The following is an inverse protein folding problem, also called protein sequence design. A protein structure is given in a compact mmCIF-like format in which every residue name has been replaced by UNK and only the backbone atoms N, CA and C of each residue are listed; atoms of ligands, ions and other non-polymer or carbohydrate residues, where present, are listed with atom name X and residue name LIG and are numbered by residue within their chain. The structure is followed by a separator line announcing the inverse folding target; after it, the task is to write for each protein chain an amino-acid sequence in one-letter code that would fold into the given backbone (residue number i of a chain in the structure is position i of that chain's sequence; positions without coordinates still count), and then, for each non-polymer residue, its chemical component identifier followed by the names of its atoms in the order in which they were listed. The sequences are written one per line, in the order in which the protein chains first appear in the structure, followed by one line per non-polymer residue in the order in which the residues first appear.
data_IF_583124936280
#
_entry.id   IF_583124936280
#
_cell.length_a   1.000
_cell.length_b   1.000
_cell.length_c   1.000
_cell.angle_alpha   90.00
_cell.angle_beta   90.00
_cell.angle_gamma   90.00
#
_symmetry.space_group_name_H-M   'P 1'
#
loop_
_entity.id
_entity.type
_entity.pdbx_description
1 polymer ?
#
# COMPACT_ATOMS: atom_id res chain seq x y z
N UNK A 1 -133.55 -34.95 100.15
CA UNK A 1 -132.32 -34.87 101.91
C UNK A 1 -131.18 -35.59 100.80
N UNK A 2 -130.26 -34.33 100.82
CA UNK A 2 -129.02 -35.45 100.23
C UNK A 2 -128.50 -36.00 101.82
N UNK A 3 -128.10 -37.15 100.96
CA UNK A 3 -127.02 -38.26 101.89
C UNK A 3 -125.35 -37.64 100.97
N UNK A 4 -124.82 -37.27 101.63
CA UNK A 4 -123.20 -36.95 101.55
C UNK A 4 -122.90 -38.51 101.81
N UNK A 5 -121.90 -38.64 100.45
CA UNK A 5 -120.76 -40.12 100.30
C UNK A 5 -119.51 -40.57 100.54
N UNK A 6 -118.96 -41.21 101.53
CA UNK A 6 -117.56 -41.26 101.78
C UNK A 6 -117.20 -42.63 101.03
N UNK A 7 -115.79 -42.32 99.91
CA UNK A 7 -115.32 -43.75 99.63
C UNK A 7 -114.43 -44.73 100.30
N UNK A 8 -114.47 -45.78 100.20
CA UNK A 8 -113.63 -46.69 100.53
C UNK A 8 -112.13 -46.22 100.29
N UNK A 9 -110.97 -45.95 101.29
CA UNK A 9 -109.35 -45.48 100.91
C UNK A 9 -108.40 -46.38 100.78
N UNK A 10 -109.07 -47.73 100.50
CA UNK A 10 -108.00 -48.58 99.97
C UNK A 10 -107.87 -49.24 98.35
N UNK A 11 -106.82 -49.40 97.97
CA UNK A 11 -106.69 -49.43 96.60
C UNK A 11 -107.18 -50.88 95.83
N UNK A 12 -107.68 -51.50 95.20
CA UNK A 12 -108.10 -52.25 94.99
C UNK A 12 -107.07 -52.82 93.82
N UNK A 13 -106.80 -53.65 93.59
CA UNK A 13 -105.57 -54.21 92.86
C UNK A 13 -105.02 -54.99 91.58
N UNK A 14 -106.78 -54.68 90.70
CA UNK A 14 -106.90 -54.52 89.79
C UNK A 14 -106.52 -55.70 88.57
N UNK A 15 -106.21 -56.99 89.19
CA UNK A 15 -105.96 -57.68 88.02
C UNK A 15 -107.46 -58.76 88.34
N UNK A 16 -107.91 -59.12 87.89
CA UNK A 16 -109.15 -60.01 87.40
C UNK A 16 -108.61 -61.62 87.64
N UNK A 17 -109.32 -62.48 87.65
CA UNK A 17 -109.02 -63.98 87.45
C UNK A 17 -108.87 -64.37 86.11
N UNK A 18 -110.59 -63.51 85.13
CA UNK A 18 -110.34 -63.56 83.88
C UNK A 18 -109.16 -63.26 83.55
N UNK A 19 -108.66 -62.47 83.26
CA UNK A 19 -106.88 -61.70 82.35
C UNK A 19 -106.13 -62.63 83.01
N UNK A 20 -105.95 -63.79 84.10
CA UNK A 20 -105.16 -64.29 84.27
C UNK A 20 -105.68 -66.38 83.65
N UNK A 21 -106.47 -66.47 83.25
CA UNK A 21 -107.44 -68.01 82.48
C UNK A 21 -107.43 -67.72 81.03
N UNK A 22 -108.09 -66.70 80.75
CA UNK A 22 -107.80 -66.58 79.04
C UNK A 22 -107.01 -65.53 78.58
N UNK A 23 -105.68 -66.12 78.47
CA UNK A 23 -104.57 -65.82 77.16
C UNK A 23 -104.64 -66.27 76.17
N UNK A 24 -104.60 -65.63 75.50
CA UNK A 24 -104.51 -65.93 73.87
C UNK A 24 -103.17 -66.89 73.56
N UNK A 25 -103.26 -68.15 73.44
CA UNK A 25 -102.01 -69.10 73.06
C UNK A 25 -101.85 -69.34 71.56
N UNK A 26 -100.84 -68.88 71.04
CA UNK A 26 -100.33 -68.55 69.81
C UNK A 26 -99.83 -69.91 69.32
N UNK A 27 -100.56 -70.26 68.24
CA UNK A 27 -100.34 -71.77 67.69
C UNK A 27 -99.78 -71.67 66.43
N UNK A 28 -98.43 -72.51 66.34
CA UNK A 28 -97.71 -71.61 64.62
C UNK A 28 -98.14 -72.72 63.90
N UNK A 29 -98.41 -72.22 62.55
CA UNK A 29 -99.09 -72.74 61.63
C UNK A 29 -98.41 -73.06 61.25
N UNK A 30 -99.11 -74.82 60.58
CA UNK A 30 -98.96 -75.76 60.04
C UNK A 30 -98.06 -75.89 58.55
N UNK A 31 -96.80 -76.32 58.08
CA UNK A 31 -96.15 -76.90 57.27
C UNK A 31 -97.05 -77.82 55.63
N UNK A 32 -97.35 -76.99 54.65
CA UNK A 32 -98.32 -77.63 53.36
C UNK A 32 -96.90 -78.73 52.86
N UNK A 33 -97.61 -79.92 52.70
CA UNK A 33 -96.87 -80.78 51.78
C UNK A 33 -97.09 -80.81 50.21
N UNK A 34 -97.08 -79.76 49.78
CA UNK A 34 -96.68 -79.35 48.40
C UNK A 34 -95.58 -79.44 48.05
N UNK A 35 -95.30 -80.47 46.80
CA UNK A 35 -93.37 -79.69 46.22
C UNK A 35 -93.59 -78.62 45.91
N UNK A 36 -92.67 -78.38 46.33
CA UNK A 36 -92.07 -77.16 45.68
C UNK A 36 -91.40 -76.52 44.07
N UNK A 37 -92.17 -76.23 43.62
CA UNK A 37 -91.77 -75.51 42.24
C UNK A 37 -90.59 -74.93 41.79
N UNK A 38 -89.29 -75.38 42.65
CA UNK A 38 -87.82 -74.94 42.04
C UNK A 38 -87.45 -75.51 41.25
N UNK A 39 -86.79 -74.76 40.13
CA UNK A 39 -86.41 -75.06 39.23
C UNK A 39 -84.18 -75.46 39.53
N UNK A 40 -83.81 -76.59 39.16
CA UNK A 40 -82.78 -76.80 39.37
C UNK A 40 -81.90 -76.72 38.67
N UNK A 41 -81.03 -75.56 39.01
CA UNK A 41 -79.78 -75.23 38.58
C UNK A 41 -78.67 -76.08 38.74
N UNK A 42 -77.69 -76.33 37.98
CA UNK A 42 -76.44 -77.25 38.07
C UNK A 42 -75.71 -76.00 38.09
N UNK A 43 -74.42 -76.47 39.22
CA UNK A 43 -73.35 -75.62 39.83
C UNK A 43 -71.73 -76.07 38.57
N UNK A 44 -72.14 -76.75 38.00
CA UNK A 44 -71.10 -77.52 36.98
C UNK A 44 -70.64 -75.87 36.04
N UNK A 45 -69.35 -75.73 36.31
CA UNK A 45 -68.47 -74.55 35.27
C UNK A 45 -68.68 -75.64 33.58
N UNK A 46 -68.91 -74.71 33.24
CA UNK A 46 -68.42 -74.75 31.57
C UNK A 46 -67.34 -75.21 30.91
N UNK A 47 -66.88 -75.99 30.81
CA UNK A 47 -65.52 -76.52 29.77
C UNK A 47 -65.80 -75.93 28.15
N UNK A 48 -65.07 -74.78 28.66
CA UNK A 48 -64.53 -74.07 27.23
C UNK A 48 -63.07 -74.20 26.46
N UNK A 49 -62.45 -75.61 27.08
CA UNK A 49 -61.46 -76.01 26.08
C UNK A 49 -61.87 -76.91 25.27
N UNK A 50 -62.11 -76.32 23.67
CA UNK A 50 -61.91 -77.46 22.48
C UNK A 50 -60.51 -78.13 22.30
N UNK A 51 -60.39 -79.11 21.39
CA UNK A 51 -59.26 -79.71 21.17
C UNK A 51 -58.47 -79.01 20.22
N UNK A 52 -59.02 -77.57 19.46
CA UNK A 52 -58.26 -76.53 18.70
C UNK A 52 -57.48 -75.94 19.99
N UNK A 53 -57.75 -75.76 20.70
CA UNK A 53 -57.12 -74.58 21.80
C UNK A 53 -55.94 -75.62 22.08
N UNK A 54 -55.96 -76.51 22.58
CA UNK A 54 -54.83 -77.33 22.87
C UNK A 54 -54.00 -78.39 21.69
N UNK A 55 -54.81 -77.86 20.65
CA UNK A 55 -53.59 -78.82 19.24
C UNK A 55 -52.83 -77.50 18.63
N UNK A 56 -53.25 -76.52 18.51
CA UNK A 56 -52.86 -75.30 17.29
C UNK A 56 -52.19 -74.49 19.21
N UNK A 57 -50.85 -74.65 19.16
CA UNK A 57 -50.09 -73.53 20.45
C UNK A 57 -49.01 -73.25 19.69
N UNK A 58 -48.15 -72.20 19.83
CA UNK A 58 -47.30 -71.61 19.58
C UNK A 58 -46.06 -71.87 19.85
N UNK A 59 -45.22 -72.99 18.86
CA UNK A 59 -43.47 -73.38 19.39
C UNK A 59 -43.16 -72.66 18.96
N UNK A 60 -41.97 -72.99 19.58
CA UNK A 60 -40.77 -71.93 19.13
C UNK A 60 -39.77 -72.25 18.35
N UNK A 61 -39.59 -71.77 17.39
CA UNK A 61 -38.60 -71.97 15.95
C UNK A 61 -37.54 -71.90 15.98
N UNK A 62 -36.47 -73.05 15.48
CA UNK A 62 -35.00 -72.55 15.71
C UNK A 62 -34.89 -71.54 14.79
N UNK A 63 -33.30 -70.90 15.43
CA UNK A 63 -32.97 -69.38 14.40
C UNK A 63 -32.26 -70.39 13.42
N UNK A 64 -32.48 -69.59 12.55
CA UNK A 64 -32.67 -69.87 10.52
C UNK A 64 -30.96 -69.90 10.24
N UNK A 65 -30.40 -70.72 10.10
CA UNK A 65 -29.19 -71.05 9.66
C UNK A 65 -28.51 -69.63 8.97
N UNK A 66 -27.45 -68.89 9.23
CA UNK A 66 -26.52 -68.19 8.81
C UNK A 66 -25.60 -68.64 8.23
N UNK A 67 -25.07 -68.39 6.79
CA UNK A 67 -23.46 -68.87 6.12
C UNK A 67 -23.10 -67.74 6.13
N UNK A 68 -22.08 -67.82 6.62
CA UNK A 68 -20.87 -66.94 7.20
C UNK A 68 -19.96 -66.37 5.99
N UNK A 69 -20.15 -64.99 5.84
CA UNK A 69 -19.86 -63.91 4.69
C UNK A 69 -17.99 -63.94 4.08
N UNK A 70 -17.65 -64.32 3.41
CA UNK A 70 -16.23 -64.93 2.98
C UNK A 70 -15.56 -63.17 3.28
N UNK A 71 -15.16 -63.01 3.91
CA UNK A 71 -13.67 -61.82 3.85
C UNK A 71 -12.92 -61.55 2.54
N UNK A 72 -13.95 -60.33 2.19
CA UNK A 72 -12.90 -59.91 0.92
C UNK A 72 -11.50 -59.87 0.56
N UNK A 73 -10.55 -60.18 0.05
CA UNK A 73 -9.40 -60.60 -0.57
C UNK A 73 -8.83 -59.36 -1.85
N UNK A 74 -8.48 -58.32 -1.50
CA UNK A 74 -8.31 -57.24 -2.82
C UNK A 74 -7.06 -57.97 -3.76
N UNK A 75 -7.15 -57.70 -5.02
CA UNK A 75 -5.93 -58.24 -5.81
C UNK A 75 -4.92 -57.34 -5.96
N UNK A 76 -3.34 -57.71 -5.41
CA UNK A 76 -2.68 -57.18 -5.65
C UNK A 76 -1.83 -56.54 -7.05
N UNK A 77 -2.94 -56.96 -8.18
CA UNK A 77 -2.07 -56.77 -9.70
C UNK A 77 -1.97 -55.57 -10.04
N UNK A 78 -1.30 -54.82 -10.39
CA UNK A 78 -0.50 -53.78 -10.92
C UNK A 78 -1.30 -53.21 -11.73
N UNK A 79 -2.42 -51.98 -12.17
CA UNK A 79 -3.25 -51.41 -13.23
C UNK A 79 -1.86 -50.65 -13.58
N UNK A 80 -1.33 -50.93 -14.70
CA UNK A 80 -0.37 -50.10 -15.88
C UNK A 80 -0.81 -48.60 -15.76
N UNK A 81 -2.56 -48.20 -16.18
CA UNK A 81 -3.04 -46.90 -16.59
C UNK A 81 -2.69 -46.44 -18.15
N UNK A 82 -1.51 -46.55 -18.58
CA UNK A 82 -1.49 -46.45 -20.14
C UNK A 82 -2.26 -46.80 -21.38
N UNK A 83 -2.78 -45.34 -21.46
CA UNK A 83 -3.54 -45.86 -22.90
C UNK A 83 -2.57 -45.77 -23.91
N UNK A 84 -3.10 -46.73 -25.32
CA UNK A 84 -2.16 -46.61 -26.62
C UNK A 84 -1.69 -45.38 -26.92
N UNK A 85 -2.75 -44.72 -26.84
CA UNK A 85 -2.20 -43.15 -27.34
C UNK A 85 -1.11 -42.76 -26.40
N UNK A 86 -1.13 -42.88 -25.12
CA UNK A 86 0.21 -42.45 -24.34
C UNK A 86 1.27 -42.90 -24.37
N UNK A 87 1.07 -44.58 -24.98
CA UNK A 87 2.41 -45.02 -24.97
C UNK A 87 3.12 -44.84 -26.60
N UNK A 88 2.11 -45.06 -27.43
CA UNK A 88 2.55 -43.89 -28.82
C UNK A 88 2.95 -43.08 -29.13
N UNK A 89 2.46 -42.06 -28.81
CA UNK A 89 2.05 -41.13 -29.19
C UNK A 89 3.25 -40.18 -28.16
N UNK A 90 4.72 -40.20 -27.92
CA UNK A 90 5.41 -39.54 -27.23
C UNK A 90 6.22 -38.50 -28.76
N UNK A 91 6.09 -37.59 -28.83
CA UNK A 91 6.61 -36.87 -30.00
C UNK A 91 8.37 -36.39 -29.68
N UNK A 92 8.47 -37.52 -30.40
CA UNK A 92 9.84 -37.50 -30.50
C UNK A 92 10.15 -36.16 -31.84
N UNK A 93 10.84 -35.54 -31.50
CA UNK A 93 11.50 -34.59 -32.02
C UNK A 93 12.81 -35.31 -32.62
N UNK A 94 12.76 -35.62 -33.85
CA UNK A 94 13.31 -35.59 -34.92
C UNK A 94 14.90 -34.62 -34.79
N UNK A 95 15.98 -35.53 -35.31
CA UNK A 95 17.10 -34.51 -35.37
C UNK A 95 17.08 -33.35 -35.96
N UNK A 96 17.14 -32.42 -36.18
CA UNK A 96 17.10 -31.02 -36.89
C UNK A 96 17.96 -31.23 -38.21
N UNK A 97 17.07 -30.96 -39.54
CA UNK A 97 18.11 -30.92 -40.62
C UNK A 97 19.02 -30.60 -40.53
N UNK A 98 20.20 -31.38 -41.33
CA UNK A 98 22.03 -30.45 -41.13
C UNK A 98 21.03 -30.05 -42.59
N UNK A 99 21.81 -28.39 -42.45
CA UNK A 99 21.58 -27.33 -43.91
C UNK A 99 22.52 -27.87 -44.78
N UNK A 100 22.46 -27.98 -45.95
CA UNK A 100 23.04 -28.33 -47.14
C UNK A 100 23.75 -27.13 -47.74
N UNK A 101 23.83 -26.06 -46.85
CA UNK A 101 24.78 -24.46 -47.64
C UNK A 101 26.17 -24.89 -47.63
N UNK A 102 26.60 -24.32 -48.17
CA UNK A 102 28.40 -24.77 -48.24
C UNK A 102 28.89 -23.97 -46.78
N UNK A 103 29.39 -24.29 -46.64
CA UNK A 103 30.55 -23.42 -45.43
C UNK A 103 30.89 -22.14 -46.00
N UNK A 104 30.21 -20.63 -45.25
CA UNK A 104 30.45 -19.37 -45.32
C UNK A 104 31.73 -19.47 -45.58
N UNK A 105 33.39 -20.01 -45.68
CA UNK A 105 34.23 -19.55 -45.89
C UNK A 105 34.76 -18.81 -46.85
N UNK A 106 35.19 -17.74 -46.94
CA UNK A 106 35.58 -16.85 -47.87
C UNK A 106 36.77 -17.59 -48.01
N UNK A 107 37.22 -17.84 -49.54
CA UNK A 107 38.16 -17.95 -50.33
C UNK A 107 39.19 -17.20 -50.12
N UNK A 108 40.46 -17.77 -48.82
CA UNK A 108 41.61 -16.68 -48.63
C UNK A 108 42.42 -16.85 -49.52
N UNK A 109 43.47 -16.48 -50.15
CA UNK A 109 44.74 -16.49 -50.94
C UNK A 109 46.22 -15.56 -50.47
N UNK A 110 47.17 -16.47 -50.18
CA UNK A 110 48.15 -15.92 -49.81
C UNK A 110 49.23 -15.38 -50.94
N UNK A 111 48.64 -15.04 -52.00
CA UNK A 111 49.23 -14.75 -53.27
C UNK A 111 48.98 -13.11 -52.76
N UNK A 112 50.47 -12.22 -53.33
CA UNK A 112 50.52 -10.88 -53.11
C UNK A 112 49.87 -10.55 -54.49
N UNK A 113 49.20 -9.34 -54.12
CA UNK A 113 48.21 -8.78 -55.42
C UNK A 113 49.17 -7.89 -56.22
N UNK A 114 49.27 -8.05 -57.08
CA UNK A 114 50.51 -7.48 -58.56
C UNK A 114 49.76 -6.44 -59.06
N UNK A 115 49.95 -5.42 -58.50
CA UNK A 115 49.60 -3.90 -58.01
C UNK A 115 50.46 -2.68 -59.46
N UNK A 116 51.51 -3.57 -60.25
CA UNK A 116 52.05 -3.10 -60.97
C UNK A 116 51.02 -2.53 -62.43
N UNK A 117 50.52 -1.58 -62.39
CA UNK A 117 49.54 -0.92 -63.12
C UNK A 117 50.20 -0.69 -64.90
N UNK A 118 50.26 -0.53 -65.58
CA UNK A 118 50.85 0.18 -66.88
C UNK A 118 51.62 1.90 -66.38
N UNK A 119 50.37 2.26 -65.88
CA UNK A 119 50.44 3.58 -65.82
C UNK A 119 51.17 3.97 -64.47
N UNK A 120 51.17 2.97 -63.62
CA UNK A 120 52.61 3.67 -62.83
C UNK A 120 53.92 3.16 -63.26
N UNK A 121 53.87 1.86 -64.41
CA UNK A 121 55.04 2.04 -65.15
C UNK A 121 55.69 2.72 -65.92
N UNK A 122 55.12 3.40 -66.70
CA UNK A 122 55.16 4.13 -68.02
C UNK A 122 55.33 5.91 -67.74
N UNK A 123 54.54 5.90 -66.64
CA UNK A 123 54.34 7.92 -66.08
C UNK A 123 54.91 7.53 -64.98
N UNK A 124 56.84 7.40 -65.13
CA UNK A 124 57.49 8.04 -64.05
C UNK A 124 58.55 9.08 -64.50
N UNK A 125 58.87 9.58 -63.17
CA UNK A 125 59.24 10.83 -63.26
C UNK A 125 60.90 10.66 -64.00
N UNK A 126 60.89 11.01 -65.14
CA UNK A 126 62.27 10.76 -65.95
C UNK A 126 63.22 11.81 -65.45
N UNK A 127 64.41 11.58 -65.03
CA UNK A 127 65.82 12.72 -65.20
C UNK A 127 65.96 13.37 -66.39
N UNK A 128 66.02 14.68 -66.40
CA UNK A 128 65.97 15.83 -66.94
C UNK A 128 67.27 16.92 -66.79
N UNK A 129 68.12 16.81 -67.57
CA UNK A 129 68.59 18.30 -67.43
C UNK A 129 68.50 19.53 -67.46
N UNK A 130 69.02 20.65 -66.97
CA UNK A 130 68.38 21.89 -66.81
C UNK A 130 68.65 22.24 -68.34
N UNK A 131 67.49 23.22 -69.03
CA UNK A 131 68.65 23.87 -70.23
C UNK A 131 69.56 24.26 -70.08
N UNK A 132 70.84 24.87 -71.23
CA UNK A 132 71.13 25.82 -70.67
C UNK A 132 71.02 27.23 -70.73
N UNK A 133 71.23 28.10 -70.06
CA UNK A 133 70.86 29.28 -69.77
C UNK A 133 72.22 30.69 -69.98
N UNK A 134 72.11 31.56 -70.98
CA UNK A 134 73.22 31.68 -71.70
C UNK A 134 73.31 33.10 -70.61
N UNK A 135 74.73 33.64 -70.38
CA UNK A 135 74.93 34.18 -69.72
C UNK A 135 75.50 35.24 -70.33
N UNK A 136 75.46 36.36 -70.30
CA UNK A 136 76.09 37.74 -71.19
C UNK A 136 77.35 37.86 -70.56
N UNK A 137 77.88 38.66 -71.65
CA UNK A 137 78.97 38.93 -71.12
C UNK A 137 79.20 40.59 -69.99
N UNK A 138 80.34 40.25 -69.17
CA UNK A 138 80.37 41.93 -68.09
C UNK A 138 80.69 42.59 -68.84
N UNK A 139 79.59 43.49 -68.71
CA UNK A 139 79.93 45.43 -68.82
C UNK A 139 81.23 45.99 -68.64
N UNK A 140 81.64 46.25 -69.76
CA UNK A 140 83.50 46.92 -69.77
C UNK A 140 83.05 48.82 -69.63
N UNK A 141 83.59 49.09 -68.88
CA UNK A 141 83.38 50.89 -68.52
C UNK A 141 84.48 51.58 -69.36
N UNK A 142 84.33 52.37 -70.29
CA UNK A 142 84.87 53.39 -71.08
C UNK A 142 85.99 53.39 -70.29
N UNK A 143 87.45 54.11 -70.96
CA UNK A 143 87.98 54.88 -69.80
C UNK A 143 87.84 56.16 -70.36
N UNK A 144 88.27 57.48 -68.99
CA UNK A 144 87.49 58.06 -69.15
C UNK A 144 86.88 58.97 -67.83
N UNK A 145 87.45 59.82 -66.96
CA UNK A 145 86.48 61.27 -65.94
C UNK A 145 85.19 61.89 -66.99
N UNK A 146 84.32 61.41 -66.77
CA UNK A 146 83.13 62.78 -67.44
C UNK A 146 82.85 63.94 -66.28
N UNK A 147 83.62 65.08 -67.10
CA UNK A 147 83.88 66.55 -66.37
C UNK A 147 82.13 66.71 -66.14
N UNK A 148 81.45 66.75 -65.07
CA UNK A 148 80.13 66.70 -64.63
C UNK A 148 80.01 67.86 -63.59
N UNK A 149 80.74 68.92 -64.45
CA UNK A 149 80.64 70.65 -63.81
C UNK A 149 79.98 71.41 -64.80
N UNK A 150 78.63 71.85 -63.96
CA UNK A 150 77.65 72.61 -65.12
C UNK A 150 78.08 73.73 -64.68
N UNK A 151 77.82 74.83 -65.67
CA UNK A 151 77.69 76.27 -65.58
C UNK A 151 77.25 76.90 -64.60
N UNK A 152 75.83 76.39 -63.86
CA UNK A 152 75.29 76.83 -62.70
C UNK A 152 75.62 76.72 -61.31
N UNK A 153 76.71 75.46 -61.41
CA UNK A 153 77.53 75.13 -60.23
C UNK A 153 78.79 75.85 -59.93
N UNK A 154 79.04 76.53 -60.90
CA UNK A 154 80.37 77.55 -61.23
C UNK A 154 79.70 78.92 -60.55
N UNK A 155 78.75 79.21 -61.53
CA UNK A 155 78.24 81.00 -61.55
C UNK A 155 77.83 81.00 -59.94
N UNK A 156 76.84 80.35 -59.59
CA UNK A 156 76.10 80.75 -58.18
C UNK A 156 76.59 79.69 -56.98
N UNK A 157 77.75 80.82 -56.56
CA UNK A 157 78.33 79.92 -55.03
C UNK A 157 77.59 80.95 -53.63
N UNK A 158 77.19 80.27 -52.75
CA UNK A 158 76.26 80.83 -51.50
C UNK A 158 77.76 81.98 -51.13
N UNK A 159 77.33 83.40 -51.10
CA UNK A 159 78.21 84.03 -50.37
C UNK A 159 78.00 84.37 -48.53
N UNK A 160 78.97 84.43 -47.67
CA UNK A 160 78.69 84.53 -46.52
C UNK A 160 77.97 85.63 -45.85
N UNK A 161 77.02 85.25 -45.19
CA UNK A 161 75.82 86.29 -44.74
C UNK A 161 76.02 86.28 -43.43
N UNK A 162 76.57 87.41 -42.16
CA UNK A 162 76.73 86.89 -40.57
C UNK A 162 75.42 87.46 -40.01
N UNK A 163 75.61 86.34 -39.06
CA UNK A 163 74.22 86.55 -38.09
C UNK A 163 73.80 87.56 -37.44
N UNK A 164 72.89 88.05 -37.21
CA UNK A 164 72.71 89.38 -36.16
C UNK A 164 72.34 88.40 -34.99
N UNK A 165 72.29 89.00 -34.04
CA UNK A 165 72.04 88.47 -32.82
C UNK A 165 70.67 89.62 -32.06
N UNK A 166 70.07 89.21 -31.15
CA UNK A 166 68.95 89.62 -30.34
C UNK A 166 69.46 90.47 -29.26
N UNK A 167 69.19 91.59 -28.84
CA UNK A 167 69.58 92.49 -27.55
C UNK A 167 68.15 92.18 -26.66
N UNK A 168 68.65 92.12 -25.22
CA UNK A 168 67.36 91.74 -24.62
C UNK A 168 67.46 92.79 -23.56
N UNK A 169 66.80 93.00 -22.24
CA UNK A 169 67.36 94.50 -21.34
C UNK A 169 67.31 93.79 -20.26
N UNK A 170 68.35 93.87 -18.89
CA UNK A 170 69.17 93.40 -17.49
C UNK A 170 67.75 93.36 -16.71
N UNK A 171 67.61 92.87 -15.99
CA UNK A 171 66.42 92.81 -15.06
C UNK A 171 67.13 92.86 -13.85
N UNK A 172 66.46 93.64 -12.88
CA UNK A 172 67.06 94.34 -11.61
C UNK A 172 66.73 92.92 -10.30
N UNK A 173 68.06 93.23 -9.66
CA UNK A 173 68.30 92.15 -8.46
C UNK A 173 66.94 92.18 -7.30
N UNK A 174 66.53 91.55 -7.09
CA UNK A 174 65.24 91.44 -5.64
C UNK A 174 65.51 91.11 -4.13
N UNK A 175 65.06 91.39 -3.32
CA UNK A 175 64.98 92.12 -2.18
C UNK A 175 64.73 90.29 -1.28
N UNK A 176 65.48 90.23 -0.34
CA UNK A 176 65.72 89.00 0.49
C UNK A 176 64.85 88.77 1.65
N UNK A 177 64.04 90.11 1.72
CA UNK A 177 63.16 90.12 3.22
C UNK A 177 62.21 89.16 3.74
N UNK A 178 62.28 88.09 4.29
CA UNK A 178 61.14 87.19 4.82
C UNK A 178 59.55 87.95 4.78
N UNK A 179 58.66 87.38 4.32
CA UNK A 179 57.22 87.44 3.89
C UNK A 179 56.01 87.21 5.24
N UNK A 180 55.97 88.10 5.94
CA UNK A 180 54.64 87.69 6.96
C UNK A 180 53.24 87.37 6.56
N UNK A 181 52.96 86.46 6.52
CA UNK A 181 52.13 85.68 5.93
C UNK A 181 50.60 85.25 6.34
N UNK A 182 50.46 85.72 7.87
CA UNK A 182 49.07 85.98 8.70
C UNK A 182 48.35 86.48 8.13
N UNK A 183 46.99 85.87 7.64
CA UNK A 183 45.67 86.25 7.21
C UNK A 183 44.91 86.53 8.05
N UNK A 184 43.61 87.58 8.34
CA UNK A 184 42.82 87.25 8.96
C UNK A 184 42.24 86.17 9.18
N UNK A 185 41.78 85.80 8.20
CA UNK A 185 41.42 84.20 7.87
C UNK A 185 41.22 82.94 9.09
N UNK A 186 42.44 82.89 9.27
CA UNK A 186 43.60 82.11 9.66
C UNK A 186 43.22 82.21 11.20
N UNK A 187 43.38 83.35 12.14
CA UNK A 187 43.16 83.20 13.45
C UNK A 187 41.68 83.22 13.67
N UNK A 188 40.06 83.54 12.59
CA UNK A 188 38.86 83.92 12.86
C UNK A 188 38.11 82.14 12.86
N UNK A 189 38.47 81.34 12.00
CA UNK A 189 37.76 79.76 11.86
C UNK A 189 38.88 79.07 12.78
N UNK A 190 39.00 78.80 14.06
CA UNK A 190 39.31 77.61 14.72
C UNK A 190 38.46 76.74 15.30
N UNK A 191 38.31 75.53 15.14
CA UNK A 191 38.01 74.16 15.74
C UNK A 191 37.54 74.58 16.94
N UNK A 192 36.18 74.84 17.46
CA UNK A 192 35.69 75.08 18.63
C UNK A 192 35.15 73.12 18.99
N UNK A 193 35.40 73.10 20.24
CA UNK A 193 35.19 72.02 21.14
C UNK A 193 33.48 71.92 21.65
N UNK A 194 32.91 71.30 20.96
CA UNK A 194 31.40 71.23 21.76
C UNK A 194 30.76 69.62 22.26
N UNK A 195 30.54 69.97 23.79
CA UNK A 195 29.98 68.80 24.07
C UNK A 195 29.26 67.58 23.30
N UNK A 196 29.02 66.25 23.24
CA UNK A 196 28.23 65.64 23.00
C UNK A 196 26.67 65.50 23.18
N UNK A 197 25.60 66.10 22.39
CA UNK A 197 24.04 66.07 23.45
C UNK A 197 23.69 64.45 23.61
N UNK A 198 23.28 64.32 24.71
CA UNK A 198 23.24 62.33 25.45
C UNK A 198 21.45 62.47 24.34
N UNK A 199 20.98 61.42 24.16
CA UNK A 199 19.43 61.40 23.60
C UNK A 199 18.51 61.05 24.57
N UNK A 200 17.50 61.49 24.41
CA UNK A 200 15.97 61.12 25.59
C UNK A 200 15.89 60.09 25.47
N UNK A 201 15.63 59.30 26.73
CA UNK A 201 15.12 57.97 26.99
C UNK A 201 13.71 58.40 26.59
N UNK A 202 13.27 57.07 25.97
CA UNK A 202 11.79 57.07 25.46
C UNK A 202 10.97 56.00 26.44
N UNK A 203 9.74 56.28 27.03
CA UNK A 203 9.15 56.12 27.84
C UNK A 203 8.09 54.36 28.17
N UNK A 204 8.53 54.10 28.86
CA UNK A 204 8.17 52.47 28.96
C UNK A 204 6.81 52.03 28.81
N UNK A 205 6.68 50.64 27.85
CA UNK A 205 5.29 50.83 27.27
C UNK A 205 4.42 50.79 28.55
N UNK A 206 2.94 51.15 28.25
CA UNK A 206 1.82 50.98 29.24
C UNK A 206 0.57 49.88 27.96
N UNK A 207 0.78 48.62 28.94
CA UNK A 207 -0.68 47.60 28.36
C UNK A 207 -1.46 48.18 28.23
N UNK A 208 -2.65 48.06 26.72
CA UNK A 208 -3.73 48.55 26.87
C UNK A 208 -5.16 47.32 27.16
N UNK A 209 -5.49 47.97 28.23
CA UNK A 209 -6.62 47.74 29.17
C UNK A 209 -7.80 47.63 28.39
N UNK A 210 -7.77 46.84 27.04
CA UNK A 210 -9.28 47.03 26.34
C UNK A 210 -9.31 45.43 26.60
N UNK A 211 -10.64 44.75 26.55
CA UNK A 211 -10.44 43.41 26.69
C UNK A 211 -10.92 42.67 25.47
N UNK A 212 -9.96 41.91 25.32
CA UNK A 212 -9.77 40.88 23.77
C UNK A 212 -10.63 40.24 23.93
N UNK A 213 -12.04 40.69 22.58
CA UNK A 213 -12.66 39.86 22.27
C UNK A 213 -12.97 38.63 21.35
N UNK A 214 -11.69 38.06 21.25
CA UNK A 214 -11.40 36.69 20.18
C UNK A 214 -11.52 35.22 20.96
N UNK A 215 -12.96 34.59 20.60
CA UNK A 215 -12.65 33.38 20.91
C UNK A 215 -12.58 32.62 19.82
N UNK A 216 -11.69 31.48 20.79
CA UNK A 216 -11.66 30.63 19.12
C UNK A 216 -13.00 29.56 18.92
N UNK A 217 -12.64 29.44 17.82
CA UNK A 217 -13.42 28.83 16.73
C UNK A 217 -14.03 27.19 17.00
N UNK A 218 -13.03 26.44 17.61
CA UNK A 218 -13.46 24.91 18.54
C UNK A 218 -14.22 25.14 19.62
N UNK A 219 -13.47 26.11 20.16
CA UNK A 219 -14.73 26.59 21.83
C UNK A 219 -15.89 26.73 21.59
N UNK A 220 -16.26 27.52 20.80
CA UNK A 220 -17.86 27.51 19.92
C UNK A 220 -18.37 26.72 19.42
N UNK A 221 -17.74 25.78 18.40
CA UNK A 221 -17.99 24.01 17.83
C UNK A 221 -18.01 22.91 19.42
N UNK A 222 -17.78 23.26 20.17
CA UNK A 222 -18.03 22.13 21.38
C UNK A 222 -19.48 23.05 22.37
N UNK A 223 -19.84 23.95 22.41
CA UNK A 223 -20.68 24.82 22.96
C UNK A 223 -21.88 24.35 22.57
N UNK A 224 -21.83 24.57 20.75
CA UNK A 224 -23.23 24.01 20.13
C UNK A 224 -23.40 22.41 20.04
N UNK A 225 -22.53 21.44 20.37
CA UNK A 225 -22.39 20.07 20.65
C UNK A 225 -23.00 19.39 22.24
N UNK A 226 -22.59 20.51 23.24
CA UNK A 226 -23.41 19.87 24.64
C UNK A 226 -25.10 20.32 24.57
N UNK A 227 -25.16 21.72 23.67
CA UNK A 227 -26.46 21.93 23.94
C UNK A 227 -27.42 21.37 22.99
N UNK A 228 -27.36 20.30 22.41
CA UNK A 228 -28.08 19.80 21.55
C UNK A 228 -28.80 18.06 21.71
N UNK A 229 -28.56 17.50 23.04
CA UNK A 229 -29.21 16.69 23.37
C UNK A 229 -30.61 16.91 24.49
#
# INVERSE_FOLDING_TARGET
MQTAWEPPKSKFEGQTTFQTDYRSKELAPRQSFKPTDAAKMSDTPFEDRTSHRDAYIQHAMPARYQREREQYRPTEAQFNGLSTFRRDYKGALGEPTASFKPAGQAFQSEALFEDSTTNRHDFKKWPMERPFVHTHEPYKKPAGEMEMSTTHKSTYKAMPIDRVVARRPVSAPQSSAPLDGTTNYNSDYKKWNGERAQMPRQPDYVPNNAPFEGIAKHVQNLIKMVCSA
#
